data_IF_824225045378
#
_entry.id   IF_824225045378
#
_cell.length_a   1.000
_cell.length_b   1.000
_cell.length_c   1.000
_cell.angle_alpha   90.00
_cell.angle_beta   90.00
_cell.angle_gamma   90.00
#
_symmetry.space_group_name_H-M   'P 1'
#
loop_
_entity.id
_entity.type
_entity.pdbx_description
1 polymer ?
#
# COMPACT_ATOMS: atom_id res chain seq x y z
N UNK A 1 13.88 20.65 9.66
CA UNK A 1 15.14 19.81 8.61
C UNK A 1 15.29 19.13 8.25
N UNK A 2 15.33 17.53 9.68
CA UNK A 2 15.91 16.15 9.82
C UNK A 2 14.29 15.37 9.12
N UNK A 3 12.99 16.35 9.48
CA UNK A 3 12.02 15.30 8.84
C UNK A 3 11.59 15.57 7.25
N UNK A 4 12.34 16.19 6.65
CA UNK A 4 13.08 16.21 5.37
C UNK A 4 13.73 15.00 4.51
N UNK A 5 13.22 14.70 3.39
CA UNK A 5 14.20 13.94 2.78
C UNK A 5 15.50 13.52 2.32
N UNK A 6 15.97 14.84 2.40
CA UNK A 6 17.76 15.28 2.52
C UNK A 6 18.29 14.90 4.03
N UNK A 7 17.21 15.36 5.18
CA UNK A 7 17.91 15.03 6.78
C UNK A 7 17.58 13.76 6.77
N UNK A 8 17.15 13.21 6.33
CA UNK A 8 16.74 10.93 6.78
C UNK A 8 17.99 10.10 5.75
N UNK A 9 18.04 11.10 4.44
CA UNK A 9 19.36 10.32 3.97
C UNK A 9 20.68 10.60 4.63
N UNK A 10 20.74 11.82 5.10
CA UNK A 10 22.28 12.01 5.91
C UNK A 10 22.28 11.45 7.11
N UNK A 11 21.27 10.89 7.94
CA UNK A 11 20.65 10.27 9.06
C UNK A 11 21.16 9.09 8.74
N UNK A 12 20.48 8.61 7.41
CA UNK A 12 21.07 7.12 6.96
C UNK A 12 22.81 6.87 6.30
N UNK A 13 23.12 8.26 5.96
CA UNK A 13 24.92 7.98 5.86
C UNK A 13 25.47 7.66 6.78
N UNK A 14 25.09 9.02 7.71
CA UNK A 14 26.20 8.85 8.55
C UNK A 14 25.80 7.78 9.72
N UNK A 15 24.78 6.78 10.01
CA UNK A 15 24.74 5.50 10.58
C UNK A 15 25.56 4.27 9.43
N UNK A 16 25.56 4.67 8.11
CA UNK A 16 26.10 3.16 7.62
C UNK A 16 27.83 3.50 7.41
N UNK A 17 28.23 4.58 7.77
CA UNK A 17 29.70 5.03 7.94
C UNK A 17 30.43 5.05 9.65
N UNK A 18 28.94 4.40 10.27
CA UNK A 18 29.56 4.27 12.05
C UNK A 18 29.85 6.05 12.38
N UNK A 19 29.06 7.15 11.82
CA UNK A 19 29.52 8.54 12.13
C UNK A 19 28.53 8.86 13.07
N UNK A 20 27.19 8.19 12.91
CA UNK A 20 26.28 8.20 13.99
C UNK A 20 25.92 6.82 14.81
N UNK A 21 25.36 6.80 15.89
CA UNK A 21 25.20 5.75 16.49
C UNK A 21 23.64 5.52 16.26
N UNK A 22 23.23 3.86 16.28
CA UNK A 22 22.19 3.62 16.59
C UNK A 22 21.28 3.73 17.55
N UNK A 23 20.15 4.58 17.89
CA UNK A 23 19.27 5.29 18.92
C UNK A 23 17.82 5.04 18.82
N UNK A 24 17.07 5.17 19.22
CA UNK A 24 15.88 5.10 19.43
C UNK A 24 15.11 6.25 18.36
N UNK A 25 15.48 7.56 18.51
CA UNK A 25 15.68 8.36 17.86
C UNK A 25 15.75 8.54 16.64
N UNK A 26 17.27 7.77 15.54
CA UNK A 26 17.68 7.19 14.76
C UNK A 26 16.50 6.79 13.95
N UNK A 27 16.13 5.28 14.75
CA UNK A 27 15.11 4.37 14.61
C UNK A 27 13.77 4.79 13.59
N UNK A 28 13.05 6.12 15.02
CA UNK A 28 11.79 6.93 14.85
C UNK A 28 12.28 8.04 13.58
N UNK A 29 12.91 8.39 13.62
CA UNK A 29 13.05 9.09 11.86
C UNK A 29 13.40 8.81 10.79
N UNK A 30 14.16 7.29 10.64
CA UNK A 30 14.11 6.55 9.63
C UNK A 30 12.92 5.81 9.15
N UNK A 31 12.28 5.38 10.12
CA UNK A 31 10.70 4.63 10.28
C UNK A 31 9.59 5.95 9.73
N UNK A 32 9.61 6.81 9.92
CA UNK A 32 9.20 8.02 9.89
C UNK A 32 9.07 8.74 8.24
N UNK A 33 9.53 7.74 7.31
CA UNK A 33 9.14 7.45 6.20
C UNK A 33 8.37 6.62 5.65
N UNK A 34 7.01 7.10 4.84
CA UNK A 34 6.23 6.29 4.34
C UNK A 34 6.59 5.63 3.22
N UNK A 35 7.91 5.64 2.55
CA UNK A 35 8.27 5.26 1.34
C UNK A 35 7.60 5.63 -0.05
N UNK A 36 6.99 6.65 0.08
CA UNK A 36 5.71 7.26 -1.05
C UNK A 36 6.31 7.51 -2.23
N UNK A 37 7.60 7.53 -2.30
CA UNK A 37 8.58 8.11 -3.53
C UNK A 37 8.19 9.82 -3.83
N UNK A 38 6.84 10.28 -3.43
CA UNK A 38 7.22 11.74 -3.61
C UNK A 38 7.72 13.04 -3.90
N UNK A 39 8.84 12.91 -3.13
CA UNK A 39 10.46 13.19 -3.25
C UNK A 39 11.01 13.05 -4.74
N UNK A 40 11.01 11.97 -4.89
CA UNK A 40 11.59 11.38 -6.50
C UNK A 40 11.56 11.90 -7.26
N UNK A 41 9.86 12.23 -7.19
CA UNK A 41 9.53 12.55 -8.70
C UNK A 41 9.44 14.29 -8.85
N UNK A 42 10.31 14.76 -7.70
CA UNK A 42 10.49 16.47 -7.73
C UNK A 42 11.95 16.51 -8.06
N UNK A 43 13.12 15.35 -7.90
CA UNK A 43 14.51 15.27 -7.80
C UNK A 43 14.98 15.39 -8.86
N UNK A 44 15.86 16.65 -8.92
CA UNK A 44 16.62 16.96 -10.14
C UNK A 44 17.96 15.78 -10.71
N UNK A 45 18.20 14.88 -9.64
CA UNK A 45 19.30 14.06 -10.04
C UNK A 45 18.76 12.97 -9.51
N UNK A 46 17.59 12.27 -9.74
CA UNK A 46 16.90 11.06 -9.10
C UNK A 46 17.36 10.33 -8.51
N UNK A 47 17.58 10.89 -7.23
CA UNK A 47 17.91 9.89 -6.31
C UNK A 47 16.76 8.96 -5.74
N UNK A 48 17.27 7.69 -5.72
CA UNK A 48 16.19 6.63 -5.03
C UNK A 48 16.12 6.70 -3.52
N UNK A 49 15.16 8.14 -3.37
CA UNK A 49 15.35 7.95 -1.74
C UNK A 49 14.86 7.12 -0.75
N UNK A 50 13.96 6.39 -1.68
CA UNK A 50 12.87 5.35 -0.61
C UNK A 50 13.49 3.97 -0.64
N UNK A 51 14.21 3.73 -1.78
CA UNK A 51 15.49 2.87 -1.72
C UNK A 51 16.56 2.63 -0.75
N UNK A 52 16.86 3.94 -0.92
CA UNK A 52 18.10 4.09 0.72
C UNK A 52 17.56 3.80 2.00
N UNK A 53 16.67 4.50 2.22
CA UNK A 53 16.06 4.62 3.57
C UNK A 53 15.55 3.72 3.80
N UNK A 54 15.03 2.69 2.96
CA UNK A 54 14.48 1.11 2.88
C UNK A 54 15.53 0.24 3.13
N UNK A 55 16.63 0.46 2.51
CA UNK A 55 17.75 -0.15 2.96
C UNK A 55 18.66 -0.04 4.11
N UNK A 56 18.66 1.02 4.31
CA UNK A 56 19.45 1.40 6.05
C UNK A 56 18.38 0.79 7.10
N UNK A 57 17.03 0.74 6.73
CA UNK A 57 16.05 -0.24 7.87
C UNK A 57 16.34 -1.61 7.99
N UNK A 58 17.04 -1.91 6.88
CA UNK A 58 17.49 -3.54 6.93
C UNK A 58 18.95 -3.87 7.44
N UNK A 59 19.48 -2.92 7.68
CA UNK A 59 20.71 -2.97 8.62
C UNK A 59 20.07 -2.13 10.72
N UNK A 60 19.25 -1.93 10.37
CA UNK A 60 18.94 -1.28 12.23
C UNK A 60 18.89 -2.32 12.86
N UNK A 61 19.25 -2.49 14.14
CA UNK A 61 18.80 -3.31 15.27
C UNK A 61 18.00 -3.59 15.73
N UNK A 62 17.44 -2.45 16.20
CA UNK A 62 16.55 -1.83 16.91
C UNK A 62 14.91 -1.97 15.83
N UNK A 63 13.66 -2.35 16.67
CA UNK A 63 12.55 -2.00 15.55
C UNK A 63 12.00 -1.35 16.82
N UNK A 64 10.43 -0.52 16.43
CA UNK A 64 9.52 0.65 17.34
C UNK A 64 8.89 -1.02 17.95
N UNK A 65 8.18 -0.30 19.15
CA UNK A 65 7.54 -1.41 19.99
C UNK A 65 6.35 -1.79 18.77
N UNK A 66 5.32 -0.90 18.05
CA UNK A 66 4.59 -0.97 17.12
C UNK A 66 4.32 -2.23 16.16
N UNK A 67 6.07 -1.82 15.86
CA UNK A 67 6.63 -2.85 14.46
C UNK A 67 6.90 -3.90 15.23
N UNK A 68 7.62 -4.43 15.52
CA UNK A 68 7.06 -5.51 17.14
C UNK A 68 6.11 -6.49 16.69
N UNK A 69 5.08 -5.78 17.16
CA UNK A 69 3.94 -6.67 17.08
C UNK A 69 3.20 -6.93 16.09
N UNK A 70 3.61 -6.16 14.64
CA UNK A 70 3.50 -6.61 13.10
C UNK A 70 4.13 -7.78 13.17
N UNK A 71 5.21 -7.73 13.26
CA UNK A 71 6.41 -8.90 13.08
C UNK A 71 5.99 -9.83 13.93
N UNK A 72 5.34 -10.36 15.41
CA UNK A 72 5.03 -11.36 15.92
C UNK A 72 3.80 -11.95 15.43
N UNK A 73 3.17 -11.21 14.88
CA UNK A 73 1.31 -11.50 14.51
C UNK A 73 1.74 -11.76 13.31
N UNK A 74 2.33 -11.39 12.03
CA UNK A 74 3.10 -11.97 10.84
C UNK A 74 3.50 -13.16 11.09
N UNK A 75 4.81 -13.94 11.69
CA UNK A 75 5.67 -14.78 12.44
C UNK A 75 4.46 -15.95 12.78
N UNK A 76 3.38 -15.40 13.53
CA UNK A 76 2.20 -17.02 14.30
C UNK A 76 1.34 -16.95 13.29
N UNK A 77 1.08 -15.91 12.04
CA UNK A 77 -0.54 -16.08 12.16
C UNK A 77 -0.09 -15.93 10.30
N UNK A 78 0.75 -15.30 9.60
CA UNK A 78 0.68 -15.08 8.30
C UNK A 78 -0.29 -14.05 8.15
N UNK A 79 -0.32 -12.97 9.34
CA UNK A 79 -1.22 -12.06 8.92
C UNK A 79 -0.73 -11.06 9.83
N UNK A 80 -0.18 -9.51 9.37
CA UNK A 80 -0.21 -8.66 10.37
C UNK A 80 -1.05 -8.03 11.30
N UNK A 81 -2.60 -8.52 11.57
CA UNK A 81 -3.35 -8.17 12.19
C UNK A 81 -3.62 -9.13 13.56
N UNK A 82 -2.72 -10.44 13.42
CA UNK A 82 -2.75 -11.46 14.16
C UNK A 82 -3.82 -12.46 13.91
N UNK A 83 -4.87 -11.99 12.47
CA UNK A 83 -6.08 -12.77 12.60
C UNK A 83 -5.77 -14.17 11.79
N UNK A 84 -6.50 -15.07 12.30
CA UNK A 84 -6.51 -16.44 11.16
C UNK A 84 -6.92 -16.29 9.56
N UNK A 85 -5.90 -16.82 8.36
CA UNK A 85 -6.14 -17.09 7.67
C UNK A 85 -7.23 -18.28 6.72
N UNK A 86 -8.16 -17.74 5.84
CA UNK A 86 -8.72 -18.75 5.27
C UNK A 86 -8.53 -18.76 3.87
N UNK A 87 -8.95 -20.17 2.98
CA UNK A 87 -9.41 -20.51 1.73
C UNK A 87 -10.34 -20.55 1.64
N UNK A 88 -10.66 -19.83 0.29
CA UNK A 88 -11.92 -20.33 -0.95
C UNK A 88 -12.16 -20.70 -2.39
N UNK A 89 -12.39 -21.43 -2.58
CA UNK A 89 -12.72 -22.17 -3.94
C UNK A 89 -11.07 -22.47 -4.37
N UNK A 90 -11.06 -23.10 -5.63
CA UNK A 90 -10.04 -23.85 -5.82
C UNK A 90 -9.84 -23.99 -7.07
N UNK A 91 -10.27 -22.88 -7.65
CA UNK A 91 -9.82 -22.15 -9.40
C UNK A 91 -8.17 -22.15 -9.68
N UNK A 92 -8.23 -22.00 -10.90
CA UNK A 92 -6.59 -22.24 -11.54
C UNK A 92 -6.33 -20.87 -11.40
N UNK A 93 -7.15 -19.77 -10.95
CA UNK A 93 -6.96 -18.52 -10.81
C UNK A 93 -6.90 -18.15 -9.75
N UNK A 94 -5.71 -17.75 -9.35
CA UNK A 94 -5.65 -16.72 -7.75
C UNK A 94 -6.45 -15.45 -7.53
N UNK A 95 -7.35 -15.31 -6.52
CA UNK A 95 -7.56 -13.97 -5.93
C UNK A 95 -6.62 -13.35 -4.55
N UNK A 96 -5.74 -12.74 -5.21
CA UNK A 96 -4.94 -12.08 -3.29
C UNK A 96 -5.49 -11.41 -2.30
N UNK A 97 -6.45 -11.40 -1.69
CA UNK A 97 -7.35 -10.61 -1.06
C UNK A 97 -6.61 -9.33 -0.22
N UNK A 98 -4.98 -9.56 0.21
CA UNK A 98 -4.52 -8.98 1.21
C UNK A 98 -5.46 -8.64 2.67
N UNK A 99 -4.67 -7.90 3.67
CA UNK A 99 -4.70 -8.21 4.66
C UNK A 99 -6.20 -7.09 5.28
N UNK A 100 -5.74 -5.88 4.46
CA UNK A 100 -6.94 -4.87 5.27
C UNK A 100 -8.47 -5.15 4.18
N UNK A 101 -8.25 -5.39 3.09
CA UNK A 101 -9.32 -6.28 2.36
C UNK A 101 -10.25 -7.08 3.01
N UNK A 102 -9.38 -8.22 3.30
CA UNK A 102 -9.78 -9.39 4.39
C UNK A 102 -10.76 -8.76 5.63
N UNK A 103 -9.93 -7.86 6.28
CA UNK A 103 -10.48 -7.21 7.60
C UNK A 103 -11.62 -7.18 7.58
N UNK A 104 -11.69 -5.81 6.05
CA UNK A 104 -13.18 -5.06 5.82
C UNK A 104 -13.98 -5.28 5.56
N UNK A 105 -13.93 -6.01 3.97
CA UNK A 105 -14.32 -6.35 3.07
C UNK A 105 -14.97 -7.95 2.34
N UNK A 106 -14.27 -8.69 3.44
CA UNK A 106 -14.60 -9.99 2.92
C UNK A 106 -15.31 -10.52 2.47
N UNK A 107 -16.46 -10.75 3.03
CA UNK A 107 -18.12 -10.94 2.26
C UNK A 107 -18.33 -10.32 1.29
N UNK A 108 -18.09 -9.04 1.07
CA UNK A 108 -18.29 -8.39 -0.02
C UNK A 108 -17.29 -8.83 -1.98
N UNK A 109 -16.13 -9.11 -1.40
CA UNK A 109 -14.83 -9.84 -1.94
C UNK A 109 -15.61 -10.80 -2.80
N UNK A 110 -16.80 -11.86 -1.74
CA UNK A 110 -16.35 -13.61 -1.94
C UNK A 110 -17.41 -13.34 -3.10
N UNK A 111 -18.97 -12.24 -2.61
CA UNK A 111 -19.78 -12.32 -3.54
C UNK A 111 -19.79 -12.00 -4.79
N UNK A 112 -18.70 -11.02 -5.01
CA UNK A 112 -18.43 -10.68 -6.17
C UNK A 112 -17.95 -11.58 -7.26
N UNK A 113 -17.03 -12.02 -6.71
CA UNK A 113 -15.98 -13.09 -7.34
C UNK A 113 -17.26 -14.14 -7.81
N UNK A 114 -18.45 -14.73 -7.07
CA UNK A 114 -19.05 -15.72 -7.13
C UNK A 114 -20.05 -15.04 -8.65
N UNK A 115 -20.19 -13.24 -8.57
CA UNK A 115 -21.14 -13.14 -9.66
C UNK A 115 -20.39 -12.69 -10.79
N UNK A 116 -19.00 -12.93 -10.62
CA UNK A 116 -18.21 -12.71 -11.84
C UNK A 116 -18.09 -14.17 -12.20
N UNK A 117 -18.54 -15.38 -12.18
CA UNK A 117 -18.50 -16.59 -12.90
C UNK A 117 -16.74 -17.46 -13.04
N UNK A 118 -15.88 -16.46 -12.67
CA UNK A 118 -14.51 -16.52 -13.03
C UNK A 118 -13.98 -17.70 -11.65
N UNK A 119 -13.48 -18.70 -12.16
CA UNK A 119 -13.32 -20.34 -10.82
C UNK A 119 -11.73 -19.18 -10.11
N UNK A 120 -11.91 -18.97 -9.19
CA UNK A 120 -10.91 -18.45 -8.46
C UNK A 120 -10.55 -19.12 -7.41
N UNK A 121 -9.18 -19.24 -7.05
CA UNK A 121 -8.55 -19.50 -5.43
C UNK A 121 -8.78 -18.44 -4.72
N UNK A 122 -9.42 -18.01 -3.58
CA UNK A 122 -9.33 -16.81 -2.31
C UNK A 122 -7.96 -17.47 -1.83
N UNK A 123 -6.88 -16.34 -1.67
CA UNK A 123 -5.54 -16.32 -0.71
C UNK A 123 -5.90 -15.46 0.46
N UNK A 124 -5.77 -15.29 1.34
CA UNK A 124 -6.23 -14.10 2.45
C UNK A 124 -4.59 -14.08 3.18
N UNK A 125 -3.63 -14.80 3.03
CA UNK A 125 -2.18 -14.67 3.63
C UNK A 125 -1.98 -12.85 3.71
N UNK A 126 -1.65 -12.24 4.22
CA UNK A 126 -0.65 -11.03 4.11
C UNK A 126 0.43 -11.45 2.97
N UNK A 127 0.77 -10.30 2.07
CA UNK A 127 1.86 -10.32 1.30
C UNK A 127 3.39 -10.36 1.93
N UNK A 128 3.23 -9.83 3.40
CA UNK A 128 4.35 -9.63 3.73
C UNK A 128 4.96 -8.14 4.06
N UNK A 129 4.43 -7.25 2.82
CA UNK A 129 4.88 -6.05 2.53
C UNK A 129 5.47 -5.13 3.40
N UNK A 130 4.47 -4.88 4.08
CA UNK A 130 4.26 -4.26 5.42
C UNK A 130 5.82 -4.49 6.37
N UNK A 131 6.48 -5.87 6.26
CA UNK A 131 7.62 -6.25 6.95
C UNK A 131 8.65 -5.74 6.17
N UNK A 132 8.59 -5.57 4.60
CA UNK A 132 9.47 -5.44 3.93
C UNK A 132 9.93 -3.66 4.39
N UNK A 133 9.04 -3.18 4.28
CA UNK A 133 8.70 -1.75 4.45
C UNK A 133 9.83 -1.24 5.68
N UNK A 134 9.69 -2.24 7.27
CA UNK A 134 9.91 -1.45 8.01
C UNK A 134 11.48 -2.45 8.20
N UNK A 135 11.76 -3.16 7.04
CA UNK A 135 13.38 -3.54 7.15
C UNK A 135 13.78 -4.97 7.54
N UNK A 136 12.32 -5.35 7.43
CA UNK A 136 12.66 -7.01 7.42
C UNK A 136 12.40 -7.93 6.98
N UNK A 137 13.43 -9.09 6.47
CA UNK A 137 13.04 -10.20 5.61
C UNK A 137 11.99 -10.92 6.03
N UNK A 138 11.70 -11.76 4.94
CA UNK A 138 10.84 -12.99 5.52
C UNK A 138 10.78 -14.24 4.38
N UNK A 139 9.49 -15.04 4.67
CA UNK A 139 9.64 -15.90 3.37
C UNK A 139 7.92 -15.69 2.84
N UNK A 140 8.16 -15.37 1.85
CA UNK A 140 6.99 -15.54 1.17
C UNK A 140 6.06 -16.69 0.46
N UNK A 141 4.69 -16.29 0.31
CA UNK A 141 4.01 -17.41 -0.23
C UNK A 141 4.50 -18.19 -1.82
N UNK A 142 4.99 -19.01 -2.08
CA UNK A 142 5.21 -19.32 -3.09
C UNK A 142 3.32 -18.77 -3.82
N UNK A 143 3.18 -18.66 -5.36
CA UNK A 143 1.98 -18.26 -5.97
C UNK A 143 2.38 -18.83 -7.37
N UNK A 144 3.28 -20.14 -7.27
CA UNK A 144 3.31 -20.78 -8.98
C UNK A 144 2.56 -21.36 -9.12
N UNK A 145 2.16 -21.72 -10.38
CA UNK A 145 1.27 -23.05 -11.24
C UNK A 145 -0.60 -22.11 -11.03
N UNK A 146 -0.85 -20.64 -10.62
CA UNK A 146 -1.82 -20.45 -10.95
C UNK A 146 -1.81 -19.00 -12.66
N UNK A 147 -2.90 -19.66 -13.27
CA UNK A 147 -2.77 -18.82 -14.45
C UNK A 147 -2.59 -17.39 -14.77
N UNK A 148 -3.40 -16.92 -13.79
CA UNK A 148 -4.39 -15.27 -13.06
C UNK A 148 -4.20 -15.09 -11.88
N UNK A 149 -3.09 -14.06 -11.65
CA UNK A 149 -3.76 -13.61 -10.78
C UNK A 149 -3.90 -12.10 -10.21
N UNK A 150 -5.23 -11.87 -9.50
CA UNK A 150 -5.69 -10.99 -8.99
C UNK A 150 -5.01 -10.39 -7.92
N UNK A 151 -5.59 -9.00 -7.75
CA UNK A 151 -4.53 -8.58 -5.88
C UNK A 151 -5.44 -7.26 -6.43
N UNK A 152 -6.20 -7.12 -4.88
CA UNK A 152 -6.80 -5.74 -4.59
C UNK A 152 -5.81 -4.88 -3.64
N UNK A 153 -4.77 -5.51 -3.36
CA UNK A 153 -3.75 -4.90 -2.23
C UNK A 153 -2.38 -4.62 -3.52
N UNK A 154 -1.96 -3.12 -4.25
CA UNK A 154 -0.83 -2.77 -4.75
C UNK A 154 0.53 -3.35 -4.05
N UNK A 155 0.63 -2.97 -2.47
CA UNK A 155 1.78 -3.85 -1.62
C UNK A 155 1.53 -4.94 -2.16
N UNK A 156 0.70 -5.91 -2.30
CA UNK A 156 0.87 -6.95 -3.03
C UNK A 156 1.91 -7.79 -4.52
N UNK A 157 0.73 -6.50 -5.06
CA UNK A 157 1.65 -6.62 -6.22
C UNK A 157 2.98 -6.38 -6.20
N UNK A 158 3.64 -5.64 -5.79
CA UNK A 158 4.79 -5.08 -5.91
C UNK A 158 5.57 -6.61 -5.00
N UNK A 159 5.22 -7.00 -3.94
CA UNK A 159 6.01 -7.92 -3.62
C UNK A 159 5.72 -9.43 -4.67
N UNK A 160 4.88 -9.21 -5.38
CA UNK A 160 4.77 -10.54 -6.42
C UNK A 160 4.88 -10.64 -8.09
N UNK A 161 5.78 -9.38 -8.07
CA UNK A 161 5.88 -8.98 -9.37
C UNK A 161 6.06 -9.77 -10.79
N UNK A 162 7.01 -10.56 -9.94
CA UNK A 162 7.68 -11.70 -10.89
C UNK A 162 6.42 -12.93 -11.70
N UNK A 163 5.59 -12.86 -11.26
CA UNK A 163 3.82 -13.35 -11.36
C UNK A 163 3.27 -12.59 -12.34
N UNK A 164 3.61 -11.51 -12.54
CA UNK A 164 3.14 -10.73 -13.54
C UNK A 164 1.60 -10.53 -13.19
N UNK A 165 1.04 -10.14 -11.93
CA UNK A 165 -0.03 -9.52 -10.90
C UNK A 165 -0.87 -8.66 -11.98
N UNK A 166 -2.07 -8.51 -11.50
CA UNK A 166 -2.95 -7.75 -12.16
C UNK A 166 -3.70 -7.27 -11.09
N UNK A 167 -3.77 -5.83 -10.59
CA UNK A 167 -4.97 -5.27 -10.37
C UNK A 167 -6.24 -5.41 -10.34
N UNK A 168 -7.14 -5.21 -9.50
CA UNK A 168 -8.83 -5.48 -9.50
C UNK A 168 -8.95 -4.47 -10.26
N UNK A 169 -8.55 -3.14 -10.19
CA UNK A 169 -8.99 -1.72 -11.08
C UNK A 169 -8.81 -2.44 -12.56
N UNK A 170 -7.35 -3.02 -12.96
CA UNK A 170 -7.57 -3.49 -14.03
C UNK A 170 -8.30 -4.41 -14.79
N UNK A 171 -8.49 -5.31 -14.06
CA UNK A 171 -10.20 -6.31 -14.21
C UNK A 171 -10.88 -5.79 -14.18
N UNK A 172 -11.72 -4.72 -13.48
CA UNK A 172 -12.73 -4.40 -13.57
C UNK A 172 -12.97 -3.19 -14.46
N UNK A 173 -12.18 -2.39 -15.10
CA UNK A 173 -12.01 -1.19 -16.02
C UNK A 173 -12.74 -1.55 -17.16
N UNK A 174 -12.83 -3.15 -17.41
CA UNK A 174 -13.54 -3.83 -18.94
C UNK A 174 -14.20 -4.03 -18.31
N UNK A 175 -15.38 -4.13 -16.95
CA UNK A 175 -16.39 -4.26 -17.07
C UNK A 175 -17.59 -3.12 -16.98
N UNK A 176 -19.18 -3.60 -17.50
CA UNK A 176 -19.81 -2.34 -17.38
C UNK A 176 -20.70 -2.02 -15.61
N UNK A 177 -20.72 -1.21 -15.54
CA UNK A 177 -21.52 -0.83 -13.87
C UNK A 177 -22.56 -0.30 -13.94
N UNK A 178 -23.99 -0.32 -13.29
CA UNK A 178 -25.01 0.53 -13.21
C UNK A 178 -24.23 1.40 -12.43
N UNK A 179 -24.77 2.95 -13.27
CA UNK A 179 -24.36 4.43 -13.01
C UNK A 179 -25.60 4.91 -11.71
N UNK A 180 -24.75 5.80 -10.48
CA UNK A 180 -25.55 5.86 -9.66
C UNK A 180 -25.71 7.43 -9.58
N UNK A 181 -24.72 8.22 -10.55
CA UNK A 181 -24.56 9.61 -10.95
C UNK A 181 -24.00 10.49 -9.79
N UNK A 182 -23.48 9.86 -8.74
CA UNK A 182 -22.70 10.73 -7.82
C UNK A 182 -21.30 11.07 -7.81
N UNK A 183 -20.96 11.83 -7.13
CA UNK A 183 -19.81 12.54 -7.37
C UNK A 183 -18.98 11.52 -5.98
N UNK A 184 -17.46 11.43 -7.12
CA UNK A 184 -16.08 10.90 -6.92
C UNK A 184 -14.92 11.05 -7.08
N UNK A 185 -14.41 11.41 -5.48
CA UNK A 185 -13.12 12.03 -5.75
C UNK A 185 -11.95 10.84 -5.89
N UNK A 186 -10.82 10.43 -6.68
CA UNK A 186 -10.17 9.74 -6.78
C UNK A 186 -8.59 10.23 -6.01
N UNK A 187 -8.59 9.63 -5.28
CA UNK A 187 -7.10 9.25 -4.08
C UNK A 187 -6.04 8.26 -5.14
N UNK A 188 -4.81 9.13 -5.71
CA UNK A 188 -3.70 8.03 -5.74
C UNK A 188 -3.06 7.57 -5.18
N UNK A 189 -3.33 6.56 -4.80
CA UNK A 189 -2.15 5.30 -3.75
C UNK A 189 -1.06 5.74 -4.37
N UNK A 190 0.18 5.92 -3.63
CA UNK A 190 1.57 5.71 -4.33
C UNK A 190 2.10 4.77 -4.80
N UNK A 191 1.48 3.48 -3.93
CA UNK A 191 2.16 2.29 -4.35
C UNK A 191 1.52 1.95 -6.12
N UNK A 192 0.00 2.20 -6.29
CA UNK A 192 -0.62 1.49 -7.31
C UNK A 192 0.14 2.93 -8.46
N UNK A 193 0.48 4.26 -8.21
CA UNK A 193 0.45 5.29 -8.82
C UNK A 193 2.17 5.16 -8.79
N UNK A 194 2.60 5.49 -8.26
CA UNK A 194 4.24 5.51 -8.56
C UNK A 194 4.73 4.30 -8.56
N UNK A 195 4.62 3.38 -7.65
CA UNK A 195 5.47 2.47 -8.28
C UNK A 195 5.16 1.31 -9.39
N UNK A 196 3.84 1.09 -9.39
CA UNK A 196 2.55 0.14 -10.94
C UNK A 196 2.57 0.82 -12.36
N UNK A 197 2.74 2.58 -12.09
CA UNK A 197 2.19 3.54 -13.22
C UNK A 197 0.71 3.24 -13.30
N UNK A 198 -0.13 2.66 -12.71
CA UNK A 198 -1.71 2.49 -12.66
C UNK A 198 -2.50 3.85 -12.09
N UNK A 199 -3.15 4.29 -13.18
CA UNK A 199 -3.11 5.73 -12.83
C UNK A 199 -4.81 5.78 -13.33
N UNK A 200 -5.21 5.54 -14.39
CA UNK A 200 -6.48 5.40 -15.57
C UNK A 200 -7.25 4.25 -14.94
N UNK A 201 -6.81 3.56 -14.78
CA UNK A 201 -8.29 1.72 -14.90
C UNK A 201 -8.96 2.28 -13.48
N UNK A 202 -8.22 3.05 -12.56
CA UNK A 202 -9.43 3.30 -11.33
C UNK A 202 -10.53 3.97 -11.64
N UNK A 203 -9.73 5.10 -12.24
CA UNK A 203 -10.42 6.47 -13.08
C UNK A 203 -11.61 5.77 -14.12
N UNK A 204 -11.54 5.08 -14.87
CA UNK A 204 -12.47 4.23 -16.15
C UNK A 204 -13.88 3.78 -14.78
N UNK A 205 -13.17 2.95 -13.74
CA UNK A 205 -14.34 2.75 -12.69
C UNK A 205 -15.13 3.42 -12.81
N UNK A 206 -14.73 4.45 -12.46
CA UNK A 206 -15.43 5.32 -11.67
C UNK A 206 -15.98 6.45 -12.45
N UNK A 207 -15.74 7.17 -14.10
CA UNK A 207 -16.82 7.41 -15.03
C UNK A 207 -17.57 6.18 -15.04
N UNK A 208 -17.61 5.10 -14.91
CA UNK A 208 -18.51 4.23 -15.48
C UNK A 208 -19.60 4.55 -14.08
N UNK A 209 -19.41 4.18 -12.77
CA UNK A 209 -20.44 4.42 -12.02
C UNK A 209 -21.03 5.69 -11.57
N UNK A 210 -20.18 6.80 -11.44
CA UNK A 210 -20.64 8.27 -10.93
C UNK A 210 -19.94 9.37 -12.07
N UNK A 211 -19.85 10.82 -11.42
CA UNK A 211 -19.16 11.44 -11.98
C UNK A 211 -17.11 11.40 -11.30
N UNK A 212 -16.84 11.60 -11.89
CA UNK A 212 -14.99 11.46 -11.24
C UNK A 212 -14.24 12.92 -11.30
N UNK A 213 -14.32 13.14 -10.29
CA UNK A 213 -13.88 14.32 -9.45
C UNK A 213 -11.76 14.31 -9.37
N UNK A 214 -11.19 15.20 -9.73
CA UNK A 214 -9.86 14.93 -9.51
C UNK A 214 -9.27 15.84 -7.88
N UNK A 215 -8.28 15.35 -7.51
CA UNK A 215 -7.96 16.01 -6.04
C UNK A 215 -6.95 17.01 -7.05
N UNK A 216 -6.36 17.81 -6.47
CA UNK A 216 -5.28 19.39 -7.03
C UNK A 216 -4.31 18.58 -7.00
N UNK A 217 -4.23 18.06 -5.89
CA UNK A 217 -2.42 16.80 -6.14
C UNK A 217 -2.51 15.70 -6.39
N UNK A 218 -2.87 15.27 -7.74
CA UNK A 218 -2.99 13.68 -8.22
C UNK A 218 -1.91 13.24 -9.26
N UNK A 219 -1.98 11.93 -9.40
CA UNK A 219 -1.46 11.05 -9.98
C UNK A 219 0.04 10.86 -9.81
N UNK A 220 1.01 11.04 -10.24
CA UNK A 220 2.60 11.37 -10.11
C UNK A 220 2.60 12.33 -8.48
N UNK A 221 1.70 13.09 -8.58
CA UNK A 221 1.76 14.56 -7.70
C UNK A 221 1.07 14.00 -6.29
N UNK A 222 -0.10 13.13 -6.27
CA UNK A 222 -0.55 12.73 -5.75
C UNK A 222 0.01 12.99 -4.08
N UNK A 223 -0.77 13.67 -2.93
CA UNK A 223 -0.09 13.31 -1.53
C UNK A 223 -0.61 12.39 -1.09
N UNK A 224 0.12 11.60 -0.30
CA UNK A 224 -0.01 10.44 1.11
C UNK A 224 -0.76 10.94 1.68
N UNK A 225 -1.55 9.45 2.19
CA UNK A 225 -3.03 10.65 3.27
C UNK A 225 -2.60 9.11 4.74
N UNK A 226 -1.67 9.08 4.87
CA UNK A 226 -0.87 8.36 5.91
C UNK A 226 -1.42 6.84 6.21
N UNK A 227 -2.29 6.14 5.20
CA UNK A 227 -3.50 5.34 5.98
C UNK A 227 -2.72 3.85 5.38
N UNK A 228 -1.10 3.77 5.37
CA UNK A 228 -0.49 2.75 5.50
C UNK A 228 -0.55 1.97 7.02
N UNK A 229 -0.88 0.89 7.01
CA UNK A 229 -0.79 0.53 8.92
C UNK A 229 0.47 0.55 9.79
N UNK A 230 1.88 0.20 9.57
CA UNK A 230 3.30 0.14 9.46
C UNK A 230 3.43 1.30 10.04
N UNK A 231 2.76 2.61 9.46
CA UNK A 231 3.29 4.12 9.78
C UNK A 231 2.05 4.52 11.18
N UNK A 232 0.58 4.42 10.38
CA UNK A 232 -0.41 4.88 11.20
C UNK A 232 -0.26 3.92 12.54
N UNK A 233 0.59 2.73 12.73
CA UNK A 233 0.70 2.42 14.48
C UNK A 233 1.80 3.13 15.16
N UNK A 234 2.66 3.19 13.85
CA UNK A 234 4.20 4.03 14.77
C UNK A 234 3.63 5.56 14.94
N UNK A 235 2.68 6.37 14.11
CA UNK A 235 2.70 8.07 13.58
C UNK A 235 1.21 7.86 13.68
N UNK A 236 0.61 7.91 14.74
CA UNK A 236 -0.87 7.89 14.75
C UNK A 236 -1.23 9.51 14.77
N UNK A 237 -0.89 10.47 14.88
CA UNK A 237 -1.33 11.98 15.52
C UNK A 237 -0.89 12.05 13.66
N UNK A 238 0.40 11.80 13.00
CA UNK A 238 0.66 12.65 11.78
C UNK A 238 0.03 12.22 10.92
N UNK A 239 -0.79 10.50 10.60
CA UNK A 239 -1.17 9.82 9.74
C UNK A 239 -2.76 10.75 10.15
N UNK A 240 -3.22 10.62 11.23
CA UNK A 240 -4.64 11.60 11.08
C UNK A 240 -4.63 12.92 10.49
N UNK A 241 -3.50 13.73 11.09
CA UNK A 241 -3.33 15.26 10.40
C UNK A 241 -3.35 14.85 8.41
N UNK A 242 -2.70 13.86 7.65
CA UNK A 242 -2.59 13.78 6.37
C UNK A 242 -3.79 13.18 6.18
N UNK A 243 -5.02 12.36 6.43
CA UNK A 243 -6.22 11.80 6.44
C UNK A 243 -6.94 13.19 6.13
N UNK A 244 -6.74 14.04 7.38
CA UNK A 244 -7.59 15.05 7.56
C UNK A 244 -7.70 16.43 6.44
N UNK A 245 -6.62 16.06 6.15
CA UNK A 245 -6.23 16.93 4.72
C UNK A 245 -7.01 16.47 3.76
N UNK A 246 -6.61 15.51 3.20
CA UNK A 246 -7.29 14.75 2.04
C UNK A 246 -8.69 14.67 2.50
N UNK A 247 -9.40 14.53 3.27
CA UNK A 247 -10.74 14.58 3.62
C UNK A 247 -11.29 16.40 3.40
N UNK A 248 -10.48 17.04 4.09
CA UNK A 248 -11.50 18.82 3.32
C UNK A 248 -11.09 18.99 2.11
N UNK A 249 -10.47 18.62 1.38
CA UNK A 249 -10.47 18.60 -0.02
C UNK A 249 -11.88 18.03 -0.57
N UNK A 250 -11.95 16.65 -0.45
CA UNK A 250 -13.23 15.82 -0.58
C UNK A 250 -14.22 16.78 -0.30
N UNK A 251 -14.42 16.98 1.00
CA UNK A 251 -15.19 17.71 1.60
C UNK A 251 -15.64 18.88 0.72
N UNK A 252 -15.19 19.63 0.57
CA UNK A 252 -14.94 21.13 -0.35
C UNK A 252 -15.76 20.85 -1.49
N UNK A 253 -15.61 19.30 -2.18
CA UNK A 253 -15.58 19.36 -3.39
C UNK A 253 -16.68 18.48 -3.22
N UNK A 254 -17.52 17.99 -2.60
CA UNK A 254 -18.26 17.44 -1.80
C UNK A 254 -18.90 16.32 -2.62
N UNK A 255 -17.99 15.27 -2.38
CA UNK A 255 -17.38 14.32 -3.33
C UNK A 255 -17.07 13.07 -2.33
N UNK A 256 -17.39 11.88 -2.60
CA UNK A 256 -16.98 10.59 -1.85
C UNK A 256 -15.58 10.16 -2.35
N UNK A 257 -14.45 9.98 -1.35
CA UNK A 257 -13.60 9.82 -1.58
C UNK A 257 -13.07 8.14 -1.73
N UNK A 258 -12.45 7.90 -3.06
CA UNK A 258 -11.91 6.27 -3.97
C UNK A 258 -10.56 6.27 -3.95
N UNK A 259 -10.40 5.27 -3.20
CA UNK A 259 -9.14 5.26 -3.08
C UNK A 259 -8.77 3.63 -3.74
N UNK A 260 -7.24 3.23 -3.75
CA UNK A 260 -7.14 1.71 -3.67
C UNK A 260 -5.75 1.03 -2.94
#
# INVERSE_FOLDING_TARGET
>A
EIDFPKGKIMIAYGLLNGEIKEDMDVVKILQDCSLCKRCEEDCPSNIKIAEIINGTRYKLKNLLPEHKKIYENFHKYKNIFGEENFSYGNGKNAFFMGCLVKKEMKDVIISLLDKIGEDFKIISECCGYPLRKIGINFKKKNLDGYEKILFSCPNGMIEFMKHSPIHISQFFSKCDFKRDGKNYIYHDSEFLGRYLKIYEEPREIIKKIGNLIEFKENRKMARWCGGEIEYKLAFPEKAEELAKYIAKEAKEKNATIVTS
#
